data_IF_934864806167
#
_entry.id   IF_934864806167
#
_cell.length_a   1.000
_cell.length_b   1.000
_cell.length_c   1.000
_cell.angle_alpha   90.00
_cell.angle_beta   90.00
_cell.angle_gamma   90.00
#
_symmetry.space_group_name_H-M   'P 1'
#
loop_
_entity.id
_entity.type
_entity.pdbx_description
1 polymer ?
#
# COMPACT_ATOMS: atom_id res chain seq x y z
N UNK A 1 -1.97 -21.29 -18.53
CA UNK A 1 -1.58 -22.97 -17.56
C UNK A 1 -1.63 -22.32 -16.25
N UNK A 2 -2.10 -22.95 -15.12
CA UNK A 2 -1.92 -22.70 -14.19
C UNK A 2 -0.77 -23.36 -13.46
N UNK A 3 0.16 -22.55 -12.82
CA UNK A 3 1.28 -23.10 -12.16
C UNK A 3 1.40 -22.72 -10.82
N UNK A 4 2.27 -24.30 -10.47
CA UNK A 4 1.57 -24.51 -9.10
C UNK A 4 2.91 -23.87 -8.49
N UNK A 5 3.26 -23.61 -7.12
CA UNK A 5 4.40 -22.56 -6.74
C UNK A 5 5.09 -24.11 -5.50
N UNK A 6 6.46 -23.79 -5.51
CA UNK A 6 7.00 -24.89 -4.92
C UNK A 6 7.00 -24.31 -3.23
N UNK A 7 7.24 -25.25 -2.27
CA UNK A 7 7.56 -25.09 -1.02
C UNK A 7 8.46 -23.59 -0.57
N UNK A 8 9.66 -23.92 -1.62
CA UNK A 8 10.93 -22.46 -1.33
C UNK A 8 10.20 -21.64 -2.04
N UNK A 9 9.36 -22.11 -3.24
CA UNK A 9 8.93 -20.81 -3.56
C UNK A 9 7.74 -19.85 -2.91
N UNK A 10 6.65 -20.89 -2.41
CA UNK A 10 6.02 -19.74 -1.16
C UNK A 10 6.90 -19.70 -0.17
N UNK A 11 7.71 -19.60 0.35
CA UNK A 11 8.83 -19.39 1.45
C UNK A 11 8.89 -17.74 1.08
N UNK A 12 9.24 -17.94 -0.36
CA UNK A 12 10.30 -16.13 -0.66
C UNK A 12 8.85 -15.12 -1.21
N UNK A 13 7.93 -16.18 -1.11
CA UNK A 13 6.55 -15.39 -1.56
C UNK A 13 5.95 -14.60 -0.10
N UNK A 14 5.97 -15.39 0.94
CA UNK A 14 5.89 -15.04 2.48
C UNK A 14 7.01 -13.96 2.63
N UNK A 15 8.17 -13.81 2.28
CA UNK A 15 8.78 -12.44 2.45
C UNK A 15 8.23 -11.77 1.56
N UNK A 16 7.76 -11.47 0.65
CA UNK A 16 7.81 -9.97 0.16
C UNK A 16 6.23 -9.59 0.55
N UNK A 17 5.25 -10.98 1.10
CA UNK A 17 4.01 -10.51 1.66
C UNK A 17 4.36 -9.93 2.78
N UNK A 18 4.97 -10.39 3.88
CA UNK A 18 5.59 -9.87 4.97
C UNK A 18 5.63 -8.15 5.16
N UNK A 19 6.25 -7.95 3.89
CA UNK A 19 7.40 -6.92 3.27
C UNK A 19 5.76 -5.58 3.13
N UNK A 20 5.14 -6.07 2.44
CA UNK A 20 4.04 -5.67 1.81
C UNK A 20 3.24 -5.34 2.91
N UNK A 21 2.57 -6.26 4.11
CA UNK A 21 1.94 -6.16 4.89
C UNK A 21 1.79 -4.91 6.17
N UNK A 22 3.83 -5.22 6.24
CA UNK A 22 4.11 -4.26 7.20
C UNK A 22 4.65 -3.05 6.95
N UNK A 23 4.39 -2.51 5.58
CA UNK A 23 4.45 -1.14 4.41
C UNK A 23 2.79 -0.78 4.61
N UNK A 24 2.03 -1.36 4.60
CA UNK A 24 0.83 -1.34 4.59
C UNK A 24 0.25 -1.19 6.39
N UNK A 25 0.75 -1.67 7.18
CA UNK A 25 0.94 -1.06 8.38
C UNK A 25 0.56 0.36 9.02
N UNK A 26 2.31 0.35 8.43
CA UNK A 26 2.54 1.64 8.37
C UNK A 26 2.30 2.84 7.66
N UNK A 27 1.08 2.85 6.62
CA UNK A 27 0.46 3.44 5.74
C UNK A 27 -0.57 3.47 6.70
N UNK A 28 -0.99 2.83 7.40
CA UNK A 28 -2.07 2.97 8.03
C UNK A 28 -2.03 3.86 9.57
N UNK A 29 -1.02 3.78 9.78
CA UNK A 29 -0.54 5.05 11.05
C UNK A 29 -0.35 6.23 10.42
N UNK A 30 -0.02 6.91 8.87
CA UNK A 30 -0.17 8.16 8.16
C UNK A 30 -1.63 8.66 7.58
N UNK A 31 -2.65 7.94 7.42
CA UNK A 31 -4.06 8.09 7.36
C UNK A 31 -4.49 8.48 8.34
N UNK A 32 -4.32 9.99 8.08
CA UNK A 32 -5.78 10.68 9.30
C UNK A 32 -5.89 12.20 8.43
N UNK A 33 -6.39 12.91 9.07
CA UNK A 33 -6.85 14.07 9.09
C UNK A 33 -5.73 15.24 8.34
N UNK A 34 -5.67 15.81 7.94
CA UNK A 34 -4.37 16.62 7.49
C UNK A 34 -2.96 16.25 6.74
N UNK A 35 -3.19 14.53 6.21
CA UNK A 35 -1.87 14.19 5.78
C UNK A 35 -2.57 14.29 4.11
N UNK A 36 -1.07 14.12 3.82
CA UNK A 36 -1.14 14.32 2.38
C UNK A 36 -1.28 12.89 1.38
N UNK A 37 -1.57 12.66 0.40
CA UNK A 37 -2.01 11.12 -0.03
C UNK A 37 -0.12 10.38 0.09
N UNK A 38 0.28 12.45 -0.84
CA UNK A 38 2.06 11.53 -1.16
C UNK A 38 3.07 11.71 0.01
N UNK A 39 2.62 12.16 1.19
CA UNK A 39 3.40 12.08 2.31
C UNK A 39 3.08 10.05 3.11
N UNK A 40 1.83 10.29 2.31
CA UNK A 40 1.76 8.63 2.99
C UNK A 40 2.87 7.72 1.72
N UNK A 41 2.39 7.90 0.53
CA UNK A 41 3.24 7.03 -0.21
C UNK A 41 4.89 7.07 0.55
N UNK A 42 5.57 8.37 0.44
CA UNK A 42 6.62 8.59 0.80
C UNK A 42 7.18 7.68 1.62
N UNK A 43 6.47 7.54 2.68
CA UNK A 43 6.10 6.54 4.17
C UNK A 43 6.45 5.22 3.49
N UNK A 44 5.71 4.68 2.26
CA UNK A 44 5.47 3.60 2.07
C UNK A 44 6.89 3.13 1.43
N UNK A 45 7.07 3.90 0.37
CA UNK A 45 8.12 3.73 -0.34
C UNK A 45 9.77 3.74 0.59
N UNK A 46 9.77 4.31 1.78
CA UNK A 46 11.24 5.17 2.23
C UNK A 46 11.15 3.45 3.28
N UNK A 47 9.88 2.63 3.77
CA UNK A 47 9.89 1.36 4.40
C UNK A 47 9.89 0.21 3.27
N UNK A 48 9.94 0.17 2.04
CA UNK A 48 9.88 -0.75 1.36
C UNK A 48 11.51 -1.19 0.92
N UNK A 49 12.40 0.53 0.79
CA UNK A 49 13.09 0.45 0.12
C UNK A 49 14.46 0.19 1.21
N UNK A 50 14.00 0.31 2.67
CA UNK A 50 14.55 -0.12 3.60
C UNK A 50 14.61 -1.65 3.97
N UNK A 51 13.74 -2.23 3.78
CA UNK A 51 13.71 -3.76 3.89
C UNK A 51 14.37 -4.32 2.65
N UNK A 52 15.37 -3.93 1.61
CA UNK A 52 15.64 -4.07 0.88
C UNK A 52 15.33 -4.43 -0.49
N UNK A 53 13.82 -4.15 -0.28
CA UNK A 53 12.90 -4.69 -1.52
C UNK A 53 12.53 -3.41 -2.49
N UNK A 54 11.80 -3.77 -3.86
CA UNK A 54 11.55 -2.77 -4.49
C UNK A 54 9.90 -2.46 -4.45
N UNK A 55 9.14 -1.27 -4.41
CA UNK A 55 7.88 -1.27 -4.76
C UNK A 55 7.39 -1.52 -6.21
N UNK A 56 6.66 -2.39 -5.76
CA UNK A 56 5.95 -3.44 -7.36
C UNK A 56 5.37 -2.22 -7.96
N UNK A 57 4.56 -1.25 -7.99
CA UNK A 57 3.63 -0.44 -8.81
C UNK A 57 5.40 0.94 -9.27
N UNK A 58 5.56 1.40 -8.93
CA UNK A 58 6.49 2.49 -9.01
C UNK A 58 7.22 1.90 -10.30
N UNK A 59 6.63 2.60 -11.34
CA UNK A 59 7.24 2.43 -12.74
C UNK A 59 6.85 1.44 -13.75
N UNK A 60 5.27 0.50 -12.73
CA UNK A 60 4.83 -0.26 -13.91
C UNK A 60 3.35 0.38 -14.55
N UNK A 61 3.93 0.14 -15.97
CA UNK A 61 2.32 0.64 -16.64
C UNK A 61 2.21 2.57 -16.60
N UNK A 62 3.88 2.93 -16.20
CA UNK A 62 3.53 4.20 -16.17
C UNK A 62 3.58 4.84 -14.50
N UNK A 63 2.81 4.12 -13.67
CA UNK A 63 2.45 4.41 -12.60
C UNK A 63 3.46 5.53 -11.55
N UNK A 64 2.95 6.17 -11.47
CA UNK A 64 4.15 7.33 -10.74
C UNK A 64 4.85 7.48 -9.33
N UNK A 65 4.26 5.97 -8.80
CA UNK A 65 4.16 6.29 -6.97
C UNK A 65 4.59 4.86 -6.86
N UNK A 66 4.39 4.90 -5.35
CA UNK A 66 4.67 3.09 -4.78
C UNK A 66 3.25 2.73 -4.28
N UNK A 67 2.93 3.37 -3.80
CA UNK A 67 1.24 3.04 -3.65
C UNK A 67 0.16 3.38 -3.96
N UNK A 68 -0.98 3.02 -4.51
CA UNK A 68 -2.13 3.23 -5.19
C UNK A 68 -2.88 3.96 -4.00
N UNK A 69 -3.46 5.27 -3.54
CA UNK A 69 -3.85 5.74 -2.84
C UNK A 69 -5.30 6.34 -3.18
N UNK A 70 -6.33 5.43 -2.74
CA UNK A 70 -7.65 5.71 -3.70
C UNK A 70 -8.31 6.80 -2.74
N UNK A 71 -9.01 7.48 -2.98
CA UNK A 71 -9.69 8.70 -2.07
C UNK A 71 -11.30 8.95 -2.30
N UNK A 72 -12.02 8.39 -1.64
CA UNK A 72 -13.93 8.62 -1.62
C UNK A 72 -14.28 8.15 -3.25
N UNK A 73 -14.72 8.52 -4.28
CA UNK A 73 -15.02 8.21 -5.28
C UNK A 73 -13.98 7.52 -6.23
N UNK A 74 -13.10 7.57 -5.86
CA UNK A 74 -11.76 7.10 -6.71
C UNK A 74 -11.60 5.38 -6.29
N UNK A 75 -12.37 4.27 -6.95
CA UNK A 75 -12.36 3.44 -6.53
C UNK A 75 -10.98 2.44 -6.49
N UNK A 76 -9.92 2.50 -8.08
CA UNK A 76 -8.84 2.25 -7.45
C UNK A 76 -7.60 3.40 -8.51
N UNK A 77 -6.10 2.77 -8.22
CA UNK A 77 -5.64 3.32 -8.90
C UNK A 77 -5.21 4.46 -8.55
N UNK A 78 -5.34 5.19 -6.97
CA UNK A 78 -5.39 6.69 -7.27
C UNK A 78 -3.86 6.78 -7.25
N UNK A 79 -3.62 7.87 -7.78
CA UNK A 79 -2.52 8.70 -7.47
C UNK A 79 -2.22 9.99 -6.29
N UNK A 80 -1.05 9.36 -5.98
CA UNK A 80 -0.73 10.30 -4.61
C UNK A 80 -0.38 11.48 -4.88
N UNK A 81 -1.02 12.62 -4.46
CA UNK A 81 -0.73 14.26 -4.70
C UNK A 81 -0.31 14.76 -3.62
N UNK A 82 -0.04 15.84 -3.19
CA UNK A 82 0.66 17.03 -2.52
C UNK A 82 -0.88 17.93 -2.49
N UNK A 83 -1.71 17.96 -3.57
CA UNK A 83 -3.20 18.71 -3.22
C UNK A 83 -4.06 17.53 -2.40
N UNK A 84 -4.13 17.00 -2.49
CA UNK A 84 -5.10 15.45 -1.59
C UNK A 84 -4.75 15.25 -0.62
N UNK A 85 -5.38 16.02 0.01
CA UNK A 85 -5.08 16.50 1.92
C UNK A 85 -6.23 15.15 2.62
N UNK A 86 -6.14 14.41 3.02
CA UNK A 86 -7.01 13.79 3.71
C UNK A 86 -8.18 14.55 4.81
N UNK A 87 -9.26 14.12 5.20
CA UNK A 87 -9.92 15.39 5.78
C UNK A 87 -11.09 14.33 6.82
N UNK A 88 -11.30 14.88 8.31
CA UNK A 88 -12.10 13.46 8.71
C UNK A 88 -13.66 13.19 7.31
N UNK A 89 -14.56 11.85 8.07
CA UNK A 89 -15.55 11.40 6.76
C UNK A 89 -14.91 11.14 5.37
N UNK A 90 -13.36 11.22 5.51
CA UNK A 90 -12.96 10.56 4.05
C UNK A 90 -12.90 9.11 4.30
N UNK A 91 -13.17 8.27 3.21
CA UNK A 91 -12.84 6.86 2.52
C UNK A 91 -11.41 6.56 2.02
N UNK A 92 -10.57 5.87 2.51
CA UNK A 92 -9.24 5.68 1.97
C UNK A 92 -9.06 4.37 1.97
N UNK A 93 -8.72 4.01 0.26
CA UNK A 93 -8.15 2.57 -0.01
C UNK A 93 -6.72 3.16 -0.29
N UNK A 94 -5.96 2.35 0.37
CA UNK A 94 -4.52 1.94 0.89
C UNK A 94 -3.61 0.76 -0.26
N UNK A 95 -3.65 0.63 -1.24
CA UNK A 95 -3.24 -0.80 -1.85
C UNK A 95 -1.34 -0.41 -2.15
N UNK A 96 -0.58 -1.61 -1.83
CA UNK A 96 0.51 -1.90 -1.38
C UNK A 96 1.30 -3.00 -1.71
N UNK A 97 2.30 -2.82 -3.01
CA UNK A 97 3.40 -4.07 -3.20
C UNK A 97 4.55 -3.97 -3.12
N UNK A 98 5.70 -4.78 -2.70
CA UNK A 98 6.31 -5.24 -2.66
C UNK A 98 7.39 -6.29 -3.25
N UNK A 99 8.21 -5.69 -4.23
CA UNK A 99 9.00 -6.77 -5.02
C UNK A 99 10.24 -7.37 -4.55
N UNK A 100 10.41 -8.51 -3.93
CA UNK A 100 11.63 -9.19 -2.75
C UNK A 100 12.09 -10.44 -3.50
N UNK A 101 13.20 -10.77 -3.81
CA UNK A 101 13.76 -11.98 -4.00
C UNK A 101 13.19 -12.62 -5.17
N UNK A 102 12.74 -11.53 -6.22
CA UNK A 102 12.45 -12.40 -7.53
C UNK A 102 10.45 -12.08 -7.49
N UNK A 103 9.54 -12.37 -6.05
CA UNK A 103 8.06 -12.23 -6.13
C UNK A 103 7.86 -11.35 -5.65
N UNK A 104 6.63 -11.04 -5.62
CA UNK A 104 6.04 -9.74 -5.47
C UNK A 104 4.35 -10.42 -4.70
N UNK A 105 4.84 -9.15 -3.33
CA UNK A 105 3.81 -9.61 -2.52
C UNK A 105 2.63 -8.20 -2.52
N UNK A 106 1.20 -8.39 -2.38
CA UNK A 106 0.50 -7.55 -2.55
C UNK A 106 -0.51 -7.20 -1.71
N UNK A 107 -0.66 -6.38 -0.90
CA UNK A 107 -1.98 -6.00 0.32
C UNK A 107 -2.97 -4.83 0.13
N UNK A 108 -3.86 -4.86 0.20
CA UNK A 108 -4.35 -3.60 0.51
C UNK A 108 -5.33 -3.60 1.98
N UNK A 109 -6.00 -2.07 2.48
CA UNK A 109 -6.32 -1.77 3.51
C UNK A 109 -7.26 -0.86 2.85
N UNK A 110 -8.55 -0.37 3.86
CA UNK A 110 -9.67 0.47 3.66
C UNK A 110 -9.73 0.73 4.96
N UNK A 111 -9.51 2.17 5.38
CA UNK A 111 -9.59 3.33 5.84
C UNK A 111 -11.46 4.17 6.33
N UNK A 112 -11.79 4.40 7.27
CA UNK A 112 -12.60 5.57 7.32
C UNK A 112 -12.09 6.46 7.85
N UNK A 113 -12.19 7.29 8.29
CA UNK A 113 -11.82 8.40 8.73
C UNK A 113 -13.11 9.46 9.73
N UNK A 114 -13.55 8.87 10.65
CA UNK A 114 -14.49 9.26 11.71
C UNK A 114 -14.33 9.39 12.90
N UNK A 115 -14.42 10.73 13.54
CA UNK A 115 -14.24 11.23 14.44
C UNK A 115 -13.49 10.16 15.64
N UNK A 116 -12.46 10.39 16.17
CA UNK A 116 -11.54 9.58 16.54
C UNK A 116 -11.28 7.56 16.77
N UNK A 117 -12.20 7.25 15.86
CA UNK A 117 -12.27 5.98 15.61
C UNK A 117 -11.73 5.69 13.88
N UNK A 118 -10.95 4.70 14.28
CA UNK A 118 -10.33 4.29 13.00
C UNK A 118 -10.62 3.11 12.48
N UNK A 119 -11.66 2.61 11.94
CA UNK A 119 -11.78 1.77 11.59
C UNK A 119 -10.90 0.74 10.64
N UNK A 120 -10.06 -0.12 10.74
CA UNK A 120 -9.33 -0.38 9.32
C UNK A 120 -9.69 -1.49 8.99
N UNK A 121 -10.41 -1.69 7.61
CA UNK A 121 -10.80 -3.19 7.55
C UNK A 121 -10.02 -3.85 6.42
N UNK A 122 -9.18 -5.09 6.55
CA UNK A 122 -8.29 -6.43 5.76
C UNK A 122 -9.24 -6.55 4.99
N UNK A 123 -8.79 -6.22 3.38
CA UNK A 123 -9.59 -7.29 2.60
C UNK A 123 -8.44 -8.08 2.06
N UNK A 124 -9.42 -9.70 2.16
CA UNK A 124 -8.15 -11.12 1.78
C UNK A 124 -8.09 -10.73 0.28
#
# INVERSE_FOLDING_TARGET
>A
MVIIKTAREISLMKDACRISANALRLAGEYVKPGATTLEIDAKVREYIEKQGATPSFLGYGGFPASACISVNDVVIHGIPSKEQVLKEGDIVSVDVGAFYNGYHGDNSIHAHLYNFVRAIFLTD
#
